data_IF_650158999472
#
_entry.id   IF_650158999472
#
_cell.length_a   1.000
_cell.length_b   1.000
_cell.length_c   1.000
_cell.angle_alpha   90.00
_cell.angle_beta   90.00
_cell.angle_gamma   90.00
#
_symmetry.space_group_name_H-M   'P 1'
#
loop_
_entity.id
_entity.type
_entity.pdbx_description
1 polymer ?
#
# COMPACT_ATOMS: atom_id res chain seq x y z
N UNK A 1 -3.81 1.32 21.17
CA UNK A 1 -3.07 1.77 19.95
C UNK A 1 -2.91 3.07 19.83
N UNK A 2 -1.58 3.34 20.47
CA UNK A 2 -0.93 4.78 19.86
C UNK A 2 -0.35 4.98 18.57
N UNK A 3 -0.64 6.19 17.78
CA UNK A 3 0.33 6.41 16.98
C UNK A 3 1.51 7.30 17.72
N UNK A 4 2.93 6.99 16.89
CA UNK A 4 3.82 7.49 18.07
C UNK A 4 4.34 8.58 17.00
N UNK A 5 3.84 8.57 15.55
CA UNK A 5 4.68 9.77 14.50
C UNK A 5 3.76 9.07 13.26
N UNK A 6 4.12 9.91 11.99
CA UNK A 6 4.82 10.04 11.36
C UNK A 6 4.35 11.17 10.36
N UNK A 7 5.10 12.31 10.53
CA UNK A 7 4.74 13.32 9.89
C UNK A 7 6.45 14.09 9.63
N UNK A 8 7.36 13.41 10.01
CA UNK A 8 9.02 13.91 9.72
C UNK A 8 9.21 14.99 8.76
N UNK A 9 9.32 14.88 7.60
CA UNK A 9 9.90 15.64 6.68
C UNK A 9 9.42 16.87 6.96
N UNK A 10 8.12 16.88 7.03
CA UNK A 10 7.78 18.44 7.35
C UNK A 10 8.32 18.70 8.32
N UNK A 11 8.27 18.41 9.07
CA UNK A 11 8.95 18.78 11.13
C UNK A 11 10.67 19.22 10.89
N UNK A 12 11.64 18.43 9.63
CA UNK A 12 12.37 18.55 9.70
C UNK A 12 12.93 20.33 8.74
N UNK A 13 11.94 20.22 7.52
CA UNK A 13 11.79 20.83 6.90
C UNK A 13 11.40 22.40 7.74
N UNK A 14 10.51 22.97 8.64
CA UNK A 14 10.35 23.85 9.54
C UNK A 14 11.68 23.93 10.58
N UNK A 15 12.62 23.10 10.86
CA UNK A 15 13.77 23.21 12.10
C UNK A 15 14.86 23.56 11.08
N UNK A 16 15.15 23.81 9.52
CA UNK A 16 16.17 23.88 9.34
C UNK A 16 15.86 24.53 7.76
N UNK A 17 15.08 25.49 7.28
CA UNK A 17 14.79 25.86 6.20
C UNK A 17 15.11 25.10 4.88
N UNK A 18 14.88 24.01 4.65
CA UNK A 18 14.86 23.15 3.85
C UNK A 18 14.07 22.55 2.76
N UNK A 19 13.79 22.32 1.22
CA UNK A 19 12.57 22.75 0.66
C UNK A 19 12.45 21.25 -0.08
N UNK A 20 11.75 20.43 -0.09
CA UNK A 20 11.68 19.04 -0.29
C UNK A 20 11.06 18.61 -1.38
N UNK A 21 11.26 17.63 -2.08
CA UNK A 21 11.62 16.53 -3.50
C UNK A 21 9.89 15.87 -3.52
N UNK A 22 10.05 15.36 -4.92
CA UNK A 22 8.97 14.96 -5.10
C UNK A 22 7.93 14.13 -4.43
N UNK A 23 8.84 13.26 -3.10
CA UNK A 23 7.99 12.05 -2.60
C UNK A 23 8.46 11.93 -1.01
N UNK A 24 8.10 12.96 -0.46
CA UNK A 24 8.35 13.19 0.97
C UNK A 24 6.84 12.25 1.54
N UNK A 25 7.10 10.83 1.34
CA UNK A 25 6.34 10.10 2.17
C UNK A 25 6.27 9.69 3.56
N UNK A 26 5.68 10.58 4.52
CA UNK A 26 5.80 10.22 5.86
C UNK A 26 4.49 9.40 6.25
N UNK A 27 4.61 7.96 6.41
CA UNK A 27 3.40 6.74 7.07
C UNK A 27 3.50 6.90 8.41
N UNK A 28 2.29 6.50 8.98
CA UNK A 28 1.78 5.87 10.48
C UNK A 28 2.82 4.60 10.90
N UNK A 29 3.08 5.36 12.28
CA UNK A 29 3.38 4.31 13.38
C UNK A 29 2.79 3.72 14.33
N UNK A 30 1.81 2.81 14.50
CA UNK A 30 0.87 2.35 15.40
C UNK A 30 1.62 1.12 16.30
N UNK A 31 1.62 1.39 17.64
CA UNK A 31 1.27 0.50 18.58
C UNK A 31 0.68 0.49 19.29
N UNK A 32 0.23 -0.93 20.16
CA UNK A 32 -0.12 -1.32 20.91
C UNK A 32 0.58 -1.42 22.24
N UNK A 33 -0.47 -0.67 23.22
CA UNK A 33 -0.24 -0.90 24.61
C UNK A 33 -0.07 -2.53 25.43
N UNK A 34 -0.98 -3.41 24.72
CA UNK A 34 -0.74 -4.54 25.15
C UNK A 34 -0.52 -5.32 24.16
N UNK A 35 -0.11 -7.00 24.63
CA UNK A 35 0.13 -7.97 23.38
C UNK A 35 -0.97 -7.45 22.35
N UNK A 36 -0.71 -7.75 20.88
CA UNK A 36 -2.12 -7.65 19.61
C UNK A 36 -1.64 -8.93 18.98
N UNK A 37 -2.84 -9.35 18.93
CA UNK A 37 -2.93 -10.96 18.50
C UNK A 37 -2.70 -10.67 16.74
N UNK A 38 -2.43 -9.29 16.31
CA UNK A 38 -2.38 -9.12 15.06
C UNK A 38 -3.60 -8.92 14.51
N UNK A 39 -4.14 -8.58 12.87
CA UNK A 39 -5.15 -8.50 12.14
C UNK A 39 -6.11 -10.21 13.14
N UNK A 40 -7.52 -10.05 12.61
CA UNK A 40 -8.44 -11.11 12.88
C UNK A 40 -8.50 -12.29 11.89
N UNK A 41 -7.90 -13.35 12.47
CA UNK A 41 -7.75 -14.43 11.27
C UNK A 41 -9.07 -14.85 10.40
N UNK A 42 -9.77 -14.40 11.10
CA UNK A 42 -11.40 -14.55 10.65
C UNK A 42 -12.27 -13.88 9.74
N UNK A 43 -11.20 -12.39 9.16
CA UNK A 43 -11.31 -11.76 8.49
C UNK A 43 -11.03 -12.20 7.06
N UNK A 44 -11.54 -12.47 6.32
CA UNK A 44 -11.64 -12.43 4.80
C UNK A 44 -11.47 -11.26 3.85
N UNK A 45 -10.66 -11.50 2.40
CA UNK A 45 -10.56 -10.27 1.98
C UNK A 45 -9.34 -9.36 1.93
N UNK A 46 -9.44 -8.46 1.41
CA UNK A 46 -8.46 -7.61 1.02
C UNK A 46 -8.48 -6.34 2.35
N UNK A 47 -7.75 -5.52 2.69
CA UNK A 47 -7.78 -3.83 3.43
C UNK A 47 -8.84 -3.42 2.36
N UNK A 48 -8.65 -2.66 3.16
CA UNK A 48 -8.94 -1.09 2.74
C UNK A 48 -9.98 -1.21 1.34
N UNK A 49 -10.73 -2.65 1.02
CA UNK A 49 -11.38 -3.12 -0.12
C UNK A 49 -12.63 -1.85 -0.53
N UNK A 50 -12.92 -0.99 -0.07
CA UNK A 50 -14.39 -0.34 -0.78
C UNK A 50 -14.72 0.06 -2.21
N UNK A 51 -15.59 -1.04 -2.50
CA UNK A 51 -16.51 -0.96 -3.76
C UNK A 51 -16.40 0.86 -4.35
N UNK A 52 -16.07 0.70 -5.38
CA UNK A 52 -15.56 1.58 -6.53
C UNK A 52 -14.70 2.94 -6.05
N UNK A 53 -13.98 2.40 -5.23
CA UNK A 53 -12.26 3.18 -4.82
C UNK A 53 -11.66 2.64 -5.89
N UNK A 54 -10.74 3.54 -6.31
CA UNK A 54 -9.47 3.62 -7.28
C UNK A 54 -8.49 3.39 -6.26
N UNK A 55 -7.75 2.05 -7.12
CA UNK A 55 -6.34 1.96 -6.33
C UNK A 55 -5.29 1.79 -7.91
N UNK A 56 -3.94 1.79 -7.51
CA UNK A 56 -2.77 1.31 -8.47
C UNK A 56 -2.52 0.14 -7.91
N UNK A 57 -2.57 -0.64 -8.79
CA UNK A 57 -1.45 -2.39 -7.90
C UNK A 57 -0.34 -2.20 -8.74
N UNK A 58 0.62 -1.51 -8.52
CA UNK A 58 2.00 -1.06 -8.65
C UNK A 58 3.04 -1.96 -8.52
N UNK A 59 3.54 -2.74 -9.41
CA UNK A 59 4.66 -3.97 -9.56
C UNK A 59 5.95 -3.40 -9.43
N UNK A 60 6.76 -4.35 -9.17
CA UNK A 60 7.75 -4.72 -8.44
C UNK A 60 8.68 -5.62 -9.16
N UNK A 61 9.99 -5.85 -9.93
CA UNK A 61 10.76 -6.53 -9.56
C UNK A 61 11.19 -7.18 -8.43
N UNK A 62 12.22 -8.19 -8.14
CA UNK A 62 12.80 -8.55 -7.11
C UNK A 62 14.10 -7.68 -6.80
N UNK A 63 14.22 -6.74 -8.25
CA UNK A 63 15.45 -5.59 -7.60
C UNK A 63 15.04 -4.49 -7.02
N UNK A 64 13.45 -4.29 -7.24
CA UNK A 64 12.69 -3.13 -6.50
C UNK A 64 12.18 -1.98 -7.86
N UNK A 65 12.41 -2.25 -8.62
CA UNK A 65 12.11 -1.18 -10.04
C UNK A 65 10.45 -1.60 -10.01
N UNK A 66 9.65 -0.48 -10.83
CA UNK A 66 9.28 -0.62 -11.33
C UNK A 66 8.70 -1.32 -12.71
N UNK A 67 8.09 -2.68 -12.88
CA UNK A 67 7.84 -2.91 -14.00
C UNK A 67 6.77 -3.24 -14.98
N UNK A 68 5.60 -2.43 -13.57
CA UNK A 68 4.24 -2.06 -14.54
C UNK A 68 3.17 -1.87 -13.47
N UNK A 69 2.10 -1.47 -13.47
CA UNK A 69 1.01 -1.85 -12.95
C UNK A 69 -0.61 -2.01 -13.62
N UNK A 70 -1.73 -1.81 -12.67
CA UNK A 70 -2.77 -1.37 -13.12
C UNK A 70 -3.75 -0.64 -12.63
N UNK A 71 -4.58 0.29 -13.02
CA UNK A 71 -5.29 0.91 -12.67
C UNK A 71 -6.69 -0.15 -12.43
N UNK A 72 -7.34 -0.30 -10.98
CA UNK A 72 -8.26 -1.32 -10.35
C UNK A 72 -9.35 -0.34 -10.06
N UNK A 73 -10.62 -0.41 -10.36
CA UNK A 73 -11.83 -0.04 -9.73
C UNK A 73 -11.90 -1.00 -9.16
N UNK A 74 -12.46 -0.92 -7.87
CA UNK A 74 -13.03 -1.99 -7.30
C UNK A 74 -14.07 -2.34 -7.61
N UNK A 75 -14.77 -3.23 -7.63
CA UNK A 75 -15.90 -3.58 -8.23
C UNK A 75 -16.81 -4.13 -7.23
N UNK A 76 -18.02 -4.28 -7.26
CA UNK A 76 -18.72 -4.79 -5.97
C UNK A 76 -18.28 -5.90 -4.87
N UNK A 77 -17.76 -7.18 -5.97
CA UNK A 77 -17.01 -8.17 -6.25
C UNK A 77 -15.59 -8.24 -5.53
N UNK A 78 -15.49 -7.26 -4.01
CA UNK A 78 -14.23 -6.81 -4.00
C UNK A 78 -12.77 -7.77 -4.14
N UNK A 79 -13.35 -8.84 -3.25
CA UNK A 79 -12.30 -10.02 -3.50
C UNK A 79 -11.64 -10.57 -4.80
N UNK A 80 -12.75 -10.51 -5.24
CA UNK A 80 -12.47 -11.23 -6.99
C UNK A 80 -11.54 -9.46 -7.98
N UNK A 81 -12.02 -9.11 -8.34
CA UNK A 81 -11.41 -7.78 -8.33
C UNK A 81 -10.21 -7.87 -7.82
N UNK A 82 -9.78 -7.42 -6.69
CA UNK A 82 -8.20 -7.58 -6.23
C UNK A 82 -7.53 -9.26 -7.02
N UNK A 83 -8.18 -10.31 -6.60
CA UNK A 83 -7.72 -11.59 -7.10
C UNK A 83 -7.28 -11.69 -8.63
N UNK A 84 -7.95 -11.16 -9.64
CA UNK A 84 -8.19 -11.05 -10.55
C UNK A 84 -6.67 -9.90 -10.73
N UNK A 85 -7.28 -8.91 -10.81
CA UNK A 85 -5.72 -7.82 -10.45
C UNK A 85 -3.99 -8.61 -10.06
N UNK A 86 -4.32 -9.34 -9.13
CA UNK A 86 -3.11 -9.94 -8.27
C UNK A 86 -2.65 -11.10 -9.44
N UNK A 87 -3.42 -11.83 -10.14
CA UNK A 87 -3.33 -12.81 -11.07
C UNK A 87 -2.57 -12.32 -12.29
N UNK A 88 -3.28 -11.11 -12.20
CA UNK A 88 -2.68 -10.57 -13.87
C UNK A 88 -1.44 -10.20 -13.73
N UNK A 89 -1.04 -9.72 -12.14
CA UNK A 89 0.59 -9.08 -12.37
C UNK A 89 1.70 -10.29 -11.81
N UNK A 90 0.69 -11.31 -11.16
CA UNK A 90 2.08 -12.58 -10.76
C UNK A 90 2.26 -13.37 -12.11
N UNK A 91 1.12 -13.07 -13.30
CA UNK A 91 1.46 -14.28 -13.81
C UNK A 91 2.56 -13.77 -15.16
N UNK A 92 3.01 -12.28 -14.96
CA UNK A 92 4.55 -11.99 -15.25
C UNK A 92 5.60 -12.76 -13.82
N UNK A 93 6.51 -13.54 -14.14
CA UNK A 93 7.71 -13.94 -13.55
C UNK A 93 8.59 -13.01 -12.95
N UNK A 94 9.16 -11.81 -13.64
CA UNK A 94 9.29 -10.69 -13.29
C UNK A 94 8.99 -10.12 -11.76
N UNK A 95 7.60 -10.18 -11.84
CA UNK A 95 7.01 -9.42 -10.56
C UNK A 95 7.19 -10.32 -9.46
N UNK A 96 7.81 -9.92 -7.96
CA UNK A 96 8.16 -10.18 -7.07
C UNK A 96 6.90 -9.76 -6.14
N UNK A 97 6.30 -8.19 -5.99
CA UNK A 97 5.60 -7.92 -5.11
C UNK A 97 4.72 -6.96 -6.17
N UNK A 98 3.74 -6.74 -5.43
CA UNK A 98 2.65 -6.03 -5.56
C UNK A 98 2.33 -4.28 -4.50
N UNK A 99 2.36 -3.20 -4.93
CA UNK A 99 1.58 -1.97 -3.59
C UNK A 99 0.17 -1.99 -4.26
N UNK A 100 -0.51 -1.87 -3.21
CA UNK A 100 -1.57 -1.51 -3.56
C UNK A 100 -1.41 0.44 -2.95
N UNK A 101 -1.37 0.41 -3.91
CA UNK A 101 -1.63 2.27 -4.19
C UNK A 101 -2.89 3.05 -3.93
N UNK A 102 -3.18 3.71 -2.95
CA UNK A 102 -4.09 4.99 -3.14
C UNK A 102 -3.98 5.95 -4.74
N UNK A 103 -4.69 5.96 -5.69
CA UNK A 103 -4.63 6.92 -7.24
C UNK A 103 -4.33 7.79 -6.82
N UNK A 104 -4.70 8.60 -6.32
CA UNK A 104 -5.12 9.93 -6.02
C UNK A 104 -3.81 10.73 -5.33
N UNK A 105 -3.13 10.48 -4.31
CA UNK A 105 -2.22 10.90 -3.67
C UNK A 105 -0.58 10.20 -3.46
N UNK A 106 -1.32 8.52 -3.82
CA UNK A 106 0.37 7.77 -4.27
C UNK A 106 0.10 7.18 -2.55
N UNK A 107 -0.59 7.27 -1.84
CA UNK A 107 -0.52 6.59 -0.52
C UNK A 107 -0.48 5.11 -0.47
N UNK A 108 0.72 4.13 0.24
CA UNK A 108 0.48 3.20 0.31
C UNK A 108 -0.55 2.42 1.17
N UNK A 109 -1.50 1.41 0.92
CA UNK A 109 -2.32 0.98 1.73
C UNK A 109 -2.12 -1.05 2.02
N UNK A 110 -0.90 -1.51 1.12
CA UNK A 110 -0.91 -2.68 1.68
C UNK A 110 0.15 -3.46 0.81
N UNK A 111 1.00 -4.47 0.92
CA UNK A 111 2.01 -5.15 -0.12
C UNK A 111 1.09 -6.65 -0.15
N UNK A 112 1.63 -6.72 -1.27
CA UNK A 112 1.31 -8.44 -1.39
C UNK A 112 2.13 -9.24 -2.48
N UNK A 113 2.83 -10.30 -1.95
CA UNK A 113 4.32 -10.90 -2.41
C UNK A 113 3.87 -12.20 -3.01
N UNK A 114 4.33 -12.54 -4.07
CA UNK A 114 4.57 -13.87 -4.08
C UNK A 114 4.47 -14.87 -3.26
N UNK A 115 3.67 -15.67 -3.05
CA UNK A 115 3.99 -16.92 -2.10
C UNK A 115 5.39 -17.70 -2.49
#
# INVERSE_FOLDING_TARGET
IALVSYAPLRRWAAATGASPGAYDEQGPVFIHAEACAGPAPEREGYPFSRPGALRTVRRYDADGRIVGGRLLEIPAEEAKGFDAALDEAFADPEVALTHVRAVEYGCFHFEVRRP
#
